data_IF_071392464996
#
_entry.id   IF_071392464996
#
_cell.length_a   1.000
_cell.length_b   1.000
_cell.length_c   1.000
_cell.angle_alpha   90.00
_cell.angle_beta   90.00
_cell.angle_gamma   90.00
#
_symmetry.space_group_name_H-M   'P 1'
#
loop_
_entity.id
_entity.type
_entity.pdbx_description
1 polymer ?
#
# COMPACT_ATOMS: atom_id res chain seq x y z
N UNK A 1 -1.48 15.11 6.53
CA UNK A 1 -1.12 15.75 7.58
C UNK A 1 -0.23 16.96 7.20
N UNK A 2 -0.54 18.04 8.16
CA UNK A 2 -0.14 19.39 7.81
C UNK A 2 1.63 19.77 7.36
N UNK A 3 1.46 20.23 6.69
CA UNK A 3 3.27 20.25 5.93
C UNK A 3 4.12 20.51 7.09
N UNK A 4 3.91 21.23 8.10
CA UNK A 4 4.78 21.81 9.74
C UNK A 4 5.41 20.09 10.66
N UNK A 5 3.99 19.48 9.98
CA UNK A 5 4.11 18.19 11.17
C UNK A 5 4.69 17.59 10.48
N UNK A 6 4.86 17.30 8.97
CA UNK A 6 6.07 16.70 8.43
C UNK A 6 7.57 16.85 8.49
N UNK A 7 7.51 18.46 8.02
CA UNK A 7 8.92 18.64 8.79
C UNK A 7 9.73 18.73 9.75
N UNK A 8 8.96 18.83 10.63
CA UNK A 8 9.33 18.59 12.16
C UNK A 8 9.38 17.20 12.52
N UNK A 9 8.36 15.93 12.28
CA UNK A 9 8.82 14.92 11.69
C UNK A 9 10.08 14.41 10.89
N UNK A 10 10.54 14.91 10.34
CA UNK A 10 11.74 14.76 8.95
C UNK A 10 13.17 15.15 10.16
N UNK A 11 12.66 16.55 10.75
CA UNK A 11 13.80 16.72 11.82
C UNK A 11 14.53 15.95 13.12
N UNK A 12 13.17 15.64 13.25
CA UNK A 12 13.50 14.27 14.70
C UNK A 12 14.12 13.13 14.65
N UNK A 13 14.12 13.27 13.10
CA UNK A 13 14.29 11.29 12.65
C UNK A 13 15.58 11.81 11.71
N UNK A 14 16.26 12.46 11.41
CA UNK A 14 17.55 13.52 10.79
C UNK A 14 17.79 15.09 11.45
N UNK A 15 18.46 14.87 12.14
CA UNK A 15 19.07 15.72 13.25
C UNK A 15 20.20 16.62 12.28
N UNK A 16 20.65 15.95 11.80
CA UNK A 16 21.61 16.37 10.66
C UNK A 16 20.87 17.83 9.76
N UNK A 17 19.82 17.49 9.37
CA UNK A 17 19.03 18.69 8.54
C UNK A 17 18.62 20.05 9.25
N UNK A 18 18.58 20.80 8.88
CA UNK A 18 18.19 22.37 9.57
C UNK A 18 16.47 22.75 8.47
N UNK A 19 15.46 22.80 8.63
CA UNK A 19 14.67 23.52 8.89
C UNK A 19 14.50 24.10 7.51
N UNK A 20 15.03 24.81 7.28
CA UNK A 20 15.51 25.44 5.83
C UNK A 20 15.92 24.49 4.69
N UNK A 21 16.66 23.52 5.06
CA UNK A 21 17.18 22.51 4.47
C UNK A 21 16.29 21.61 4.01
N UNK A 22 15.18 21.48 4.49
CA UNK A 22 13.98 20.58 4.52
C UNK A 22 13.00 21.10 3.41
N UNK A 23 12.88 22.69 4.09
CA UNK A 23 12.10 23.49 2.89
C UNK A 23 12.55 23.54 1.81
N UNK A 24 13.69 23.62 1.35
CA UNK A 24 14.43 23.92 0.20
C UNK A 24 14.11 22.32 -0.94
N UNK A 25 14.72 21.31 -0.09
CA UNK A 25 13.54 19.81 -0.73
C UNK A 25 12.49 19.80 -1.04
N UNK A 26 11.80 20.37 -0.37
CA UNK A 26 10.52 20.26 -0.52
C UNK A 26 9.59 21.16 -1.90
N UNK A 27 10.35 22.32 -1.67
CA UNK A 27 10.14 23.63 -3.01
C UNK A 27 10.40 22.45 -3.95
N UNK A 28 12.16 22.28 -4.16
CA UNK A 28 12.74 21.51 -5.25
C UNK A 28 11.88 19.98 -6.24
N UNK A 29 11.46 19.49 -5.16
CA UNK A 29 10.11 18.14 -5.86
C UNK A 29 8.90 18.87 -6.14
N UNK A 30 8.35 19.95 -5.34
CA UNK A 30 7.16 20.57 -6.38
C UNK A 30 7.58 20.94 -7.24
N UNK A 31 9.28 21.74 -7.77
CA UNK A 31 9.04 22.43 -8.66
C UNK A 31 9.42 21.26 -9.98
N UNK A 32 10.03 20.00 -9.55
CA UNK A 32 10.17 18.81 -10.47
C UNK A 32 8.92 18.38 -10.65
N UNK A 33 7.90 18.62 -10.35
CA UNK A 33 6.75 17.95 -10.69
C UNK A 33 5.61 19.05 -11.07
N UNK A 34 6.21 20.11 -12.33
CA UNK A 34 5.86 21.26 -12.57
C UNK A 34 4.85 22.16 -11.97
N UNK A 35 4.62 22.14 -10.53
CA UNK A 35 3.54 22.42 -10.06
C UNK A 35 2.17 21.68 -9.90
N UNK A 36 2.10 20.62 -10.46
CA UNK A 36 1.23 19.38 -9.98
C UNK A 36 1.29 18.98 -8.62
N UNK A 37 1.50 19.29 -7.67
CA UNK A 37 2.10 18.78 -6.24
C UNK A 37 1.84 20.28 -5.81
N UNK A 38 1.04 19.90 -4.38
CA UNK A 38 0.46 20.52 -3.39
C UNK A 38 1.60 20.60 -2.50
N UNK A 39 2.05 21.44 -1.66
CA UNK A 39 3.12 21.91 -0.80
C UNK A 39 2.93 20.33 -0.04
N UNK A 40 2.03 19.78 0.29
CA UNK A 40 1.50 18.80 1.47
C UNK A 40 2.73 17.50 0.76
N UNK A 41 2.14 17.33 -0.31
CA UNK A 41 2.11 16.36 -1.59
C UNK A 41 4.01 16.27 -1.75
N UNK A 42 4.55 17.39 -1.88
CA UNK A 42 5.88 17.39 -2.25
C UNK A 42 6.42 17.11 -1.31
N UNK A 43 5.83 17.90 0.09
CA UNK A 43 6.58 16.97 1.58
C UNK A 43 6.61 15.81 2.02
N UNK A 44 5.44 15.20 1.55
CA UNK A 44 5.58 13.36 1.96
C UNK A 44 6.52 12.89 0.83
N UNK A 45 6.37 13.27 -0.19
CA UNK A 45 7.45 13.00 -1.34
C UNK A 45 8.94 12.73 -0.77
N UNK A 46 9.11 13.94 -0.57
CA UNK A 46 10.40 14.42 0.08
C UNK A 46 10.51 13.72 1.75
N UNK A 47 9.99 13.57 2.66
CA UNK A 47 10.19 12.14 3.76
C UNK A 47 10.13 11.07 3.09
N UNK A 48 9.83 10.37 2.16
CA UNK A 48 10.08 9.29 2.00
C UNK A 48 11.02 9.35 1.11
N UNK A 49 11.79 10.23 -0.13
CA UNK A 49 12.92 10.03 -0.23
C UNK A 49 14.12 10.38 0.51
N UNK A 50 13.98 11.09 1.73
CA UNK A 50 14.93 10.63 2.66
C UNK A 50 15.04 9.08 3.81
N UNK A 51 14.38 8.15 3.27
CA UNK A 51 13.94 7.29 4.12
C UNK A 51 13.18 7.29 5.41
N UNK A 52 12.47 8.51 5.38
CA UNK A 52 11.57 8.84 6.38
C UNK A 52 10.44 8.62 6.54
N UNK A 53 10.04 7.52 4.95
CA UNK A 53 8.90 6.45 4.86
C UNK A 53 8.87 6.37 6.36
N UNK A 54 7.93 6.62 7.02
CA UNK A 54 7.99 5.89 8.33
C UNK A 54 7.49 4.21 8.62
N UNK A 55 8.57 4.02 9.07
CA UNK A 55 8.28 2.38 9.60
C UNK A 55 6.40 2.14 10.55
N UNK A 56 6.10 2.80 9.69
CA UNK A 56 4.62 2.90 10.67
C UNK A 56 3.44 3.99 10.30
N UNK A 57 3.87 4.75 9.09
CA UNK A 57 2.18 4.95 8.41
C UNK A 57 1.85 3.92 7.76
N UNK A 58 1.09 3.22 8.57
CA UNK A 58 0.28 2.01 7.73
C UNK A 58 -0.66 3.08 6.87
N UNK A 59 -0.40 2.63 5.05
CA UNK A 59 -1.65 3.26 4.64
C UNK A 59 -2.76 2.51 5.35
N UNK A 60 -3.40 2.78 6.16
CA UNK A 60 -4.58 2.10 6.82
C UNK A 60 -5.69 2.38 5.76
N UNK A 61 -5.60 1.63 4.92
CA UNK A 61 -7.28 0.93 4.20
C UNK A 61 -8.11 1.71 4.84
N UNK A 62 -9.10 2.87 4.79
CA UNK A 62 -9.93 3.21 5.22
C UNK A 62 -11.17 2.76 5.52
N UNK A 63 -11.30 1.94 3.98
CA UNK A 63 -11.90 0.70 4.27
C UNK A 63 -12.02 -0.20 5.21
N UNK A 64 -13.08 -1.13 5.69
CA UNK A 64 -13.63 -2.22 6.41
C UNK A 64 -13.65 -3.18 5.36
N UNK A 65 -13.86 -4.29 5.33
CA UNK A 65 -14.34 -5.62 5.31
C UNK A 65 -15.57 -5.48 5.34
N UNK A 66 -16.46 -5.35 6.02
CA UNK A 66 -17.68 -5.24 5.84
C UNK A 66 -18.29 -4.16 5.89
N UNK A 67 -17.93 -2.74 5.01
CA UNK A 67 -18.33 -1.74 4.36
C UNK A 67 -17.96 -2.21 3.03
N UNK A 68 -17.49 -3.34 2.27
CA UNK A 68 -17.64 -3.91 1.02
C UNK A 68 -18.84 -3.86 0.33
N UNK A 69 -19.17 -2.94 -0.48
CA UNK A 69 -20.54 -3.18 -1.47
C UNK A 69 -19.71 -3.53 -2.84
N UNK A 70 -20.07 -4.03 -3.81
CA UNK A 70 -20.81 -4.18 -4.98
C UNK A 70 -20.47 -2.60 -5.91
N UNK A 71 -19.50 -2.51 -6.98
CA UNK A 71 -19.44 -1.59 -7.50
C UNK A 71 -18.29 -0.14 -7.03
N UNK A 72 -18.33 -0.74 -5.87
CA UNK A 72 -16.61 -0.30 -5.64
C UNK A 72 -15.45 -0.02 -6.05
N UNK A 73 -14.84 1.27 -6.65
CA UNK A 73 -13.51 0.64 -7.05
C UNK A 73 -12.58 1.56 -6.69
N UNK A 74 -11.29 1.07 -7.23
CA UNK A 74 -9.96 1.49 -6.56
C UNK A 74 -10.41 1.31 -4.82
N UNK A 75 -9.75 -0.14 -4.38
CA UNK A 75 -10.36 -0.18 -3.22
C UNK A 75 -9.06 -0.80 -2.46
N UNK A 76 -9.03 -0.25 -1.53
CA UNK A 76 -7.81 -0.26 -0.59
C UNK A 76 -8.20 -0.37 0.60
N UNK A 77 -7.32 -2.30 1.12
CA UNK A 77 -7.83 -2.88 2.58
C UNK A 77 -6.12 -3.40 3.47
N UNK A 78 -6.76 -3.37 4.52
CA UNK A 78 -6.23 -3.43 5.55
C UNK A 78 -6.62 -4.89 6.39
N UNK A 79 -5.80 -6.03 6.50
CA UNK A 79 -6.53 -7.10 7.13
C UNK A 79 -4.97 -8.01 7.91
N UNK A 80 -5.45 -9.27 8.52
CA UNK A 80 -4.58 -9.91 8.77
C UNK A 80 -4.88 -11.30 8.03
N UNK A 81 -3.62 -12.11 7.26
CA UNK A 81 -3.98 -13.27 6.67
C UNK A 81 -4.07 -14.41 7.49
N UNK A 82 -5.61 -14.77 7.16
CA UNK A 82 -6.20 -15.97 8.23
C UNK A 82 -5.53 -17.56 7.42
N UNK A 83 -5.62 -17.33 6.03
CA UNK A 83 -5.52 -18.68 5.37
C UNK A 83 -5.10 -17.94 3.68
N UNK A 84 -3.79 -18.94 3.74
CA UNK A 84 -4.15 -19.56 2.04
C UNK A 84 -3.86 -20.81 1.86
N UNK A 85 -4.77 -20.88 0.68
CA UNK A 85 -5.10 -22.31 0.14
C UNK A 85 -4.01 -22.95 -1.08
N UNK A 86 -3.35 -23.58 -1.14
CA UNK A 86 -3.15 -24.05 -2.53
C UNK A 86 -2.97 -23.84 -3.81
N UNK A 87 -2.94 -23.20 -4.57
CA UNK A 87 -3.18 -23.31 -6.08
C UNK A 87 -4.03 -24.59 -6.94
N UNK A 88 -4.58 -23.86 -7.52
CA UNK A 88 -5.80 -25.29 -8.40
C UNK A 88 -4.99 -25.00 -10.04
N UNK A 89 -4.71 -26.01 -10.45
CA UNK A 89 -4.85 -25.98 -12.29
C UNK A 89 -6.35 -26.49 -12.42
N UNK A 90 -6.61 -25.39 -13.83
CA UNK A 90 -7.79 -26.50 -14.68
C UNK A 90 -7.61 -25.81 -15.86
N UNK A 91 -8.20 -26.96 -17.05
CA UNK A 91 -8.58 -26.73 -18.21
C UNK A 91 -9.17 -25.66 -19.18
N UNK A 92 -9.02 -25.16 -19.93
CA UNK A 92 -9.62 -24.15 -20.40
C UNK A 92 -10.09 -24.58 -22.22
N UNK A 93 -11.15 -24.65 -22.47
CA UNK A 93 -11.30 -24.75 -24.12
C UNK A 93 -10.40 -24.45 -25.10
N UNK A 94 -9.24 -25.31 -25.85
CA UNK A 94 -8.28 -24.74 -26.71
C UNK A 94 -7.02 -23.72 -25.91
N UNK A 95 -6.97 -23.62 -24.66
CA UNK A 95 -5.97 -22.42 -24.75
C UNK A 95 -5.78 -23.10 -23.11
N UNK A 96 -4.24 -22.83 -23.15
CA UNK A 96 -3.54 -22.23 -21.84
C UNK A 96 -4.28 -22.40 -20.52
N UNK A 97 -3.37 -23.81 -19.98
CA UNK A 97 -4.24 -23.93 -18.57
C UNK A 97 -4.66 -23.04 -17.39
N UNK A 98 -5.35 -22.67 -16.56
CA UNK A 98 -6.06 -21.98 -16.26
C UNK A 98 -5.25 -22.05 -14.58
N UNK A 99 -5.26 -21.22 -13.93
CA UNK A 99 -4.61 -21.16 -12.21
C UNK A 99 -5.90 -20.58 -11.31
N UNK A 100 -6.14 -21.26 -10.03
CA UNK A 100 -6.86 -20.41 -9.26
C UNK A 100 -6.17 -20.32 -7.67
N UNK A 101 -6.23 -19.63 -7.27
CA UNK A 101 -5.66 -19.50 -5.34
C UNK A 101 -6.52 -18.68 -4.74
N UNK A 102 -6.95 -19.65 -3.70
CA UNK A 102 -7.89 -18.77 -2.51
C UNK A 102 -7.21 -18.36 -1.33
N UNK A 103 -8.13 -17.04 -0.70
CA UNK A 103 -7.45 -16.80 0.20
C UNK A 103 -8.08 -16.03 1.43
N UNK A 104 -8.21 -16.60 2.84
CA UNK A 104 -9.28 -15.56 3.33
C UNK A 104 -8.09 -14.50 4.46
N UNK A 105 -8.93 -13.03 3.85
CA UNK A 105 -8.60 -12.38 4.46
C UNK A 105 -9.43 -11.57 5.97
N UNK A 106 -8.57 -11.17 6.95
CA UNK A 106 -9.43 -10.61 7.98
C UNK A 106 -9.05 -9.80 8.75
N UNK A 107 -9.98 -8.67 9.28
CA UNK A 107 -9.79 -7.66 10.24
C UNK A 107 -10.97 -7.60 11.37
N UNK A 108 -11.26 -6.31 11.84
CA UNK A 108 -11.83 -5.92 12.96
C UNK A 108 -13.11 -6.84 12.96
N UNK A 109 -13.61 -6.42 11.58
CA UNK A 109 -15.31 -6.16 11.06
C UNK A 109 -15.60 -7.41 10.56
N UNK A 110 -14.88 -8.03 10.37
CA UNK A 110 -15.29 -9.61 9.84
C UNK A 110 -14.44 -9.96 8.61
N UNK A 111 -14.55 -10.95 7.59
CA UNK A 111 -13.21 -11.64 6.39
C UNK A 111 -13.90 -11.71 5.35
N UNK A 112 -12.86 -11.69 4.48
CA UNK A 112 -13.26 -11.39 3.30
C UNK A 112 -12.57 -13.02 1.91
N UNK A 113 -13.27 -13.50 1.55
CA UNK A 113 -12.55 -14.33 0.52
C UNK A 113 -12.03 -13.95 -0.61
N UNK A 114 -10.68 -14.09 -0.68
CA UNK A 114 -9.73 -13.26 -2.02
C UNK A 114 -9.75 -14.80 -3.16
N UNK A 115 -9.99 -14.24 -3.92
CA UNK A 115 -9.84 -15.59 -5.63
C UNK A 115 -8.84 -14.52 -6.10
N UNK A 116 -7.66 -15.27 -6.61
CA UNK A 116 -6.25 -14.73 -7.65
C UNK A 116 -6.46 -15.95 -8.98
N UNK A 117 -6.57 -15.13 -9.92
CA UNK A 117 -6.86 -16.01 -11.18
C UNK A 117 -5.53 -15.85 -12.02
N UNK A 118 -4.87 -16.99 -12.41
CA UNK A 118 -3.65 -17.17 -13.27
C UNK A 118 -2.87 -16.10 -12.74
N UNK A 119 -2.31 -15.23 -13.63
CA UNK A 119 -0.95 -14.36 -13.02
C UNK A 119 -0.74 -13.65 -11.39
N UNK A 120 -1.74 -13.42 -11.04
CA UNK A 120 -2.28 -13.23 -9.90
C UNK A 120 -2.00 -14.10 -8.80
N UNK A 121 -2.89 -15.65 -9.12
CA UNK A 121 -2.62 -16.59 -8.40
C UNK A 121 -1.21 -17.11 -8.45
N UNK A 122 -0.23 -16.70 -9.68
CA UNK A 122 1.15 -16.82 -9.23
C UNK A 122 2.09 -16.08 -8.41
N UNK A 123 2.05 -14.48 -8.68
CA UNK A 123 2.22 -13.51 -7.85
C UNK A 123 2.25 -13.94 -6.47
N UNK A 124 0.86 -14.01 -5.90
CA UNK A 124 0.70 -14.76 -4.26
C UNK A 124 1.33 -15.53 -4.20
N UNK A 125 1.41 -17.04 -5.20
CA UNK A 125 2.20 -18.04 -4.28
C UNK A 125 3.81 -17.56 -4.24
N UNK A 126 4.19 -17.08 -5.46
CA UNK A 126 5.49 -16.54 -5.26
C UNK A 126 6.05 -15.69 -3.83
N UNK A 127 4.68 -14.84 -3.35
CA UNK A 127 4.71 -14.20 -2.30
C UNK A 127 4.90 -15.09 -1.21
N UNK A 128 5.69 -14.32 -0.41
CA UNK A 128 5.64 -15.19 1.34
C UNK A 128 4.63 -14.82 2.23
N UNK A 129 3.69 -14.79 1.49
CA UNK A 129 2.39 -14.55 2.59
C UNK A 129 1.89 -16.18 3.52
N UNK A 130 1.68 -15.33 4.02
CA UNK A 130 1.49 -16.61 5.53
C UNK A 130 0.21 -16.53 5.96
N UNK A 131 -0.29 -17.56 6.52
CA UNK A 131 -1.27 -16.69 8.08
C UNK A 131 -0.63 -16.55 9.20
N UNK A 132 -1.03 -15.50 9.55
CA UNK A 132 -0.96 -14.32 10.96
C UNK A 132 0.11 -12.67 10.12
N UNK A 133 0.40 -13.05 8.95
CA UNK A 133 0.90 -11.90 8.49
C UNK A 133 -0.34 -10.50 8.41
#
# INVERSE_FOLDING_TARGET
MPTQDIIKKILALKPNLTEEAVRELIEKERAKAAGLLTEEAAAHLVSSNLGINGAGERIEAKLKIRDLTPGLSDVSLTGRVIQVFPSRTFERDGKKQGKVLRMILGDKTGSAVLVFWDEKADHVEASKLDPGK
#
